data_IF_706609558667
#
_entry.id   IF_706609558667
#
_cell.length_a   1.000
_cell.length_b   1.000
_cell.length_c   1.000
_cell.angle_alpha   90.00
_cell.angle_beta   90.00
_cell.angle_gamma   90.00
#
_symmetry.space_group_name_H-M   'P 1'
#
loop_
_entity.id
_entity.type
_entity.pdbx_description
1 polymer ?
#
# COMPACT_ATOMS: atom_id res chain seq x y z
N UNK A 1 -21.29 13.17 13.83
CA UNK A 1 -21.73 11.79 14.51
C UNK A 1 -20.57 11.58 16.02
N UNK A 2 -21.39 11.50 16.74
CA UNK A 2 -20.78 10.93 17.88
C UNK A 2 -19.18 10.10 17.66
N UNK A 3 -18.63 10.69 17.86
CA UNK A 3 -17.41 9.00 18.39
C UNK A 3 -17.43 8.21 19.07
N UNK A 4 -18.20 7.03 18.71
CA UNK A 4 -17.95 5.93 19.83
C UNK A 4 -16.16 5.78 19.86
N UNK A 5 -15.68 6.10 21.80
CA UNK A 5 -14.34 5.49 21.38
C UNK A 5 -14.37 4.17 21.08
N UNK A 6 -13.01 4.35 20.46
CA UNK A 6 -12.55 2.46 19.50
C UNK A 6 -11.39 2.28 20.26
N UNK A 7 -11.10 1.03 20.80
CA UNK A 7 -10.49 0.06 20.82
C UNK A 7 -9.10 0.35 19.56
N UNK A 8 -7.87 0.42 19.95
CA UNK A 8 -6.52 0.95 18.88
C UNK A 8 -5.90 -0.03 19.39
N UNK A 9 -5.52 -0.68 18.12
CA UNK A 9 -3.67 -1.80 18.20
C UNK A 9 -3.29 -0.87 16.36
N UNK A 10 -1.96 -1.26 16.86
CA UNK A 10 -1.28 -1.32 15.82
C UNK A 10 -0.23 -2.71 15.78
N UNK A 11 -0.10 -3.03 14.34
CA UNK A 11 0.63 -4.21 14.14
C UNK A 11 1.95 -3.01 13.14
N UNK A 12 3.37 -3.53 13.43
CA UNK A 12 3.97 -2.70 12.80
C UNK A 12 4.85 -4.09 12.57
N UNK A 13 5.30 -3.84 10.85
CA UNK A 13 6.06 -5.12 10.31
C UNK A 13 7.53 -4.15 9.72
N UNK A 14 8.27 -3.96 10.41
CA UNK A 14 9.47 -2.95 9.86
C UNK A 14 10.44 -3.59 8.92
N UNK A 15 10.89 -3.43 7.88
CA UNK A 15 11.53 -3.80 6.85
C UNK A 15 11.45 -5.10 6.28
N UNK A 16 9.90 -5.49 6.42
CA UNK A 16 9.89 -6.54 5.57
C UNK A 16 10.58 -6.69 3.95
N UNK A 17 11.27 -8.14 3.76
CA UNK A 17 11.73 -7.88 2.81
C UNK A 17 11.18 -8.68 1.99
N UNK A 18 10.04 -8.37 0.68
CA UNK A 18 9.35 -9.24 -0.32
C UNK A 18 9.91 -8.91 -1.35
N UNK A 19 10.19 -10.82 -1.92
CA UNK A 19 10.95 -11.10 -2.85
C UNK A 19 9.99 -11.41 -4.16
N UNK A 20 10.44 -11.22 -5.46
CA UNK A 20 9.65 -11.68 -6.41
C UNK A 20 7.83 -11.30 -6.56
N UNK A 21 8.07 -10.27 -6.11
CA UNK A 21 6.43 -8.89 -5.62
C UNK A 21 6.16 -8.62 -7.48
N UNK A 22 4.77 -8.84 -7.55
CA UNK A 22 4.30 -8.44 -9.12
C UNK A 22 4.30 -7.50 -9.29
N UNK A 23 5.29 -6.61 -9.76
CA UNK A 23 5.85 -5.39 -10.48
C UNK A 23 4.74 -5.00 -11.33
N UNK A 24 4.39 -5.39 -12.20
CA UNK A 24 2.84 -4.90 -13.00
C UNK A 24 1.88 -4.72 -12.44
N UNK A 25 1.35 -3.58 -11.66
CA UNK A 25 0.45 -3.66 -11.09
C UNK A 25 -1.06 -3.40 -11.38
N UNK A 26 -0.99 -2.74 -12.85
CA UNK A 26 -1.87 -2.92 -13.55
C UNK A 26 -1.03 -2.75 -14.76
N UNK A 27 -2.22 -2.56 -16.19
CA UNK A 27 -1.70 -2.87 -17.48
C UNK A 27 -0.86 -1.27 -17.85
N UNK A 28 -0.66 -0.43 -16.89
CA UNK A 28 -0.95 1.20 -17.49
C UNK A 28 0.74 1.22 -16.22
N UNK A 29 0.82 0.28 -15.18
CA UNK A 29 1.55 1.31 -13.95
C UNK A 29 3.00 -0.54 -13.33
N UNK A 30 4.20 -0.36 -13.93
CA UNK A 30 4.86 -0.82 -13.56
C UNK A 30 5.42 -0.39 -12.50
N UNK A 31 6.29 -0.85 -11.63
CA UNK A 31 7.02 -0.49 -10.37
C UNK A 31 6.82 -1.07 -8.80
N UNK A 32 6.15 -0.16 -8.08
CA UNK A 32 6.12 0.05 -7.10
C UNK A 32 4.10 -0.52 -7.34
N UNK A 33 4.03 -1.93 -6.82
CA UNK A 33 3.18 -3.28 -6.57
C UNK A 33 1.54 -2.09 -6.39
N UNK A 34 0.62 -3.11 -6.99
CA UNK A 34 -0.66 -2.38 -6.87
C UNK A 34 -0.86 -2.15 -5.40
N UNK A 35 -1.38 -0.68 -4.57
CA UNK A 35 -1.64 -0.50 -3.20
C UNK A 35 -2.76 -1.36 -2.97
N UNK A 36 -3.60 -2.18 -3.30
CA UNK A 36 -4.74 -2.89 -2.95
C UNK A 36 -4.07 -4.40 -2.92
N UNK A 37 -2.56 -4.47 -3.18
CA UNK A 37 -2.05 -5.48 -2.74
C UNK A 37 -1.47 -5.30 -1.09
N UNK A 38 -1.23 -4.23 -0.55
CA UNK A 38 -0.57 -4.11 0.63
C UNK A 38 -1.79 -4.41 1.18
N UNK A 39 -3.29 -3.59 0.94
CA UNK A 39 -4.22 -3.24 1.87
C UNK A 39 -4.92 -5.03 2.17
N UNK A 40 -5.28 -5.72 0.59
CA UNK A 40 -5.42 -7.12 0.89
C UNK A 40 -4.49 -7.69 2.06
N UNK A 41 -3.23 -7.79 1.71
CA UNK A 41 -2.55 -8.00 2.98
C UNK A 41 -2.81 -7.72 4.45
N UNK A 42 -3.19 -6.47 4.81
CA UNK A 42 -3.59 -6.27 5.78
C UNK A 42 -5.11 -7.00 6.13
N UNK A 43 -5.62 -6.85 5.60
CA UNK A 43 -7.01 -7.87 5.60
C UNK A 43 -6.95 -9.53 5.50
N UNK A 44 -6.14 -9.97 5.11
CA UNK A 44 -5.64 -11.23 5.50
C UNK A 44 -5.19 -11.15 6.81
N UNK A 45 -4.47 -10.41 7.77
CA UNK A 45 -3.96 -10.53 9.00
C UNK A 45 -5.15 -10.28 9.75
N UNK A 46 -6.02 -9.23 9.30
CA UNK A 46 -7.25 -9.10 10.07
C UNK A 46 -7.92 -10.29 10.71
N UNK A 47 -7.74 -11.37 8.98
CA UNK A 47 -9.09 -12.61 9.26
C UNK A 47 -7.86 -13.64 9.91
N UNK A 48 -6.75 -13.47 10.14
CA UNK A 48 -6.01 -14.05 11.14
C UNK A 48 -6.37 -14.05 12.19
N UNK A 49 -6.46 -12.71 13.02
CA UNK A 49 -6.84 -12.15 13.98
C UNK A 49 -7.65 -12.67 14.80
N UNK A 50 -8.63 -12.65 13.90
CA UNK A 50 -10.44 -13.15 14.38
C UNK A 50 -9.64 -14.75 14.26
N UNK A 51 -9.17 -15.80 14.05
CA UNK A 51 -9.53 -16.97 14.30
C UNK A 51 -8.23 -17.20 15.72
N UNK A 52 -7.68 -16.10 15.81
CA UNK A 52 -7.80 -16.53 17.08
C UNK A 52 -8.00 -15.30 18.22
N UNK A 53 -8.83 -14.99 18.19
CA UNK A 53 -10.16 -14.40 18.69
C UNK A 53 -10.19 -13.17 19.28
N UNK A 54 -9.54 -12.16 18.11
CA UNK A 54 -9.44 -10.91 18.59
C UNK A 54 -10.47 -10.02 17.56
N UNK A 55 -11.19 -9.48 18.28
CA UNK A 55 -12.39 -8.37 17.48
C UNK A 55 -11.86 -7.44 16.75
N UNK A 56 -10.91 -7.50 16.44
CA UNK A 56 -9.96 -6.26 15.86
C UNK A 56 -10.75 -6.19 14.11
N UNK A 57 -10.82 -4.97 13.61
CA UNK A 57 -10.77 -4.86 11.75
C UNK A 57 -9.87 -3.72 11.44
N UNK A 58 -9.15 -3.93 9.95
CA UNK A 58 -8.11 -3.40 9.67
C UNK A 58 -8.75 -1.94 9.68
N UNK A 59 -8.30 -0.67 9.83
CA UNK A 59 -9.11 0.65 9.92
C UNK A 59 -7.93 1.14 8.11
N UNK A 60 -6.92 0.41 7.86
CA UNK A 60 -5.88 1.50 7.62
C UNK A 60 -4.69 0.81 7.39
N UNK A 61 -3.63 0.99 6.42
CA UNK A 61 -2.64 -0.08 6.42
C UNK A 61 -1.81 1.42 5.34
N UNK A 62 -0.90 1.58 6.26
CA UNK A 62 0.73 3.00 5.97
C UNK A 62 1.56 1.59 5.05
N UNK A 63 1.87 2.39 3.73
CA UNK A 63 2.81 1.65 3.16
C UNK A 63 4.66 3.06 2.92
N UNK A 64 5.43 2.34 3.73
CA UNK A 64 6.46 2.87 3.82
C UNK A 64 7.75 2.01 2.77
N UNK A 65 8.24 2.77 1.49
CA UNK A 65 9.35 1.93 1.17
C UNK A 65 10.12 2.33 1.23
N UNK A 66 11.58 1.25 1.40
CA UNK A 66 13.13 1.47 1.44
C UNK A 66 13.84 1.38 0.29
N UNK A 67 13.34 0.28 -0.41
CA UNK A 67 14.33 -0.78 -1.46
C UNK A 67 13.06 -0.49 -2.07
N UNK A 68 13.22 -0.72 -4.21
CA UNK A 68 12.49 -1.41 -4.61
C UNK A 68 13.74 -1.56 -6.15
N UNK A 69 14.01 -3.07 -6.01
CA UNK A 69 14.48 -3.09 -7.51
C UNK A 69 13.84 -4.09 -8.33
N UNK A 70 13.49 -4.07 -9.83
CA UNK A 70 12.85 -4.41 -10.55
C UNK A 70 14.10 -5.41 -11.21
N UNK A 71 13.82 -6.99 -11.17
CA UNK A 71 14.22 -7.84 -11.91
C UNK A 71 14.72 -7.70 -13.53
N UNK A 72 15.80 -7.96 -13.83
CA UNK A 72 16.26 -7.93 -15.42
C UNK A 72 16.15 -9.38 -16.02
N UNK A 73 15.09 -8.97 -17.00
CA UNK A 73 15.00 -10.36 -17.82
C UNK A 73 13.43 -10.36 -18.16
N UNK A 74 13.41 -12.03 -18.54
CA UNK A 74 11.75 -12.21 -18.45
C UNK A 74 11.87 -13.99 -17.73
N UNK A 75 10.68 -13.97 -17.10
CA UNK A 75 10.09 -14.52 -16.62
C UNK A 75 10.35 -16.17 -17.36
N UNK A 76 10.35 -17.46 -16.77
CA UNK A 76 10.45 -18.76 -17.54
C UNK A 76 9.04 -19.30 -17.39
N UNK A 77 8.48 -20.00 -18.55
CA UNK A 77 7.28 -19.95 -17.76
C UNK A 77 7.24 -21.22 -17.13
N UNK A 78 5.56 -21.11 -16.37
CA UNK A 78 5.70 -21.53 -14.77
C UNK A 78 5.87 -23.49 -15.13
N UNK A 79 5.18 -23.70 -16.48
CA UNK A 79 5.17 -25.38 -17.24
C UNK A 79 6.86 -25.68 -16.68
N UNK A 80 7.56 -24.79 -17.52
CA UNK A 80 8.67 -25.11 -17.71
C UNK A 80 9.77 -25.14 -16.31
N UNK A 81 9.22 -24.38 -15.27
CA UNK A 81 9.47 -24.82 -13.94
C UNK A 81 8.95 -25.75 -13.50
N UNK A 82 8.39 -26.58 -13.30
CA UNK A 82 7.23 -27.72 -12.93
C UNK A 82 7.85 -28.79 -13.85
N UNK A 83 9.12 -28.60 -14.89
CA UNK A 83 9.53 -29.68 -15.35
C UNK A 83 8.90 -30.82 -16.52
N UNK A 84 7.76 -30.40 -16.82
CA UNK A 84 6.74 -30.55 -17.84
C UNK A 84 7.41 -30.97 -19.38
N UNK A 85 8.00 -32.27 -19.73
CA UNK A 85 8.70 -32.62 -20.67
C UNK A 85 8.04 -32.46 -22.07
N UNK A 86 6.62 -32.30 -22.59
CA UNK A 86 5.82 -32.41 -23.71
C UNK A 86 5.70 -30.53 -24.34
N UNK A 87 6.02 -30.13 -23.08
CA UNK A 87 5.98 -28.33 -24.12
C UNK A 87 7.16 -28.09 -24.68
N UNK A 88 7.24 -28.51 -25.70
CA UNK A 88 8.65 -28.04 -26.67
C UNK A 88 8.75 -26.84 -26.94
N UNK A 89 7.92 -25.76 -26.83
CA UNK A 89 8.09 -24.43 -26.08
C UNK A 89 7.01 -23.87 -25.34
N UNK A 90 6.71 -23.98 -24.63
CA UNK A 90 5.95 -23.32 -23.59
C UNK A 90 5.19 -21.99 -24.06
N UNK A 91 4.40 -21.19 -24.13
CA UNK A 91 3.89 -19.93 -24.67
C UNK A 91 4.35 -19.12 -23.34
N UNK A 92 6.01 -17.82 -23.47
CA UNK A 92 5.65 -17.06 -22.68
C UNK A 92 4.68 -16.16 -22.32
N UNK A 93 4.69 -16.17 -21.16
CA UNK A 93 3.85 -14.79 -20.54
C UNK A 93 4.81 -13.93 -19.81
N UNK A 94 4.72 -13.06 -20.30
CA UNK A 94 5.43 -11.61 -19.56
C UNK A 94 5.23 -11.32 -18.02
N UNK A 95 6.21 -11.40 -17.28
CA UNK A 95 5.61 -11.02 -15.69
C UNK A 95 6.61 -9.88 -15.53
N UNK A 96 6.77 -8.48 -15.19
CA UNK A 96 7.26 -7.99 -14.05
C UNK A 96 7.40 -8.32 -12.61
N UNK A 97 8.74 -8.79 -12.85
CA UNK A 97 8.85 -8.50 -10.76
C UNK A 97 9.82 -8.22 -10.39
N UNK A 98 9.75 -7.70 -9.42
CA UNK A 98 11.04 -7.19 -8.19
C UNK A 98 11.18 -7.91 -6.88
N UNK A 99 12.21 -7.17 -6.01
CA UNK A 99 12.53 -6.95 -4.63
C UNK A 99 12.32 -6.08 -4.15
N UNK A 100 11.32 -5.96 -2.76
CA UNK A 100 11.25 -4.66 -1.93
C UNK A 100 11.15 -4.72 -0.71
N UNK A 101 11.65 -3.81 0.14
CA UNK A 101 11.80 -3.71 1.03
C UNK A 101 11.25 -2.33 2.28
N UNK A 102 9.72 -2.87 2.79
CA UNK A 102 8.89 -2.00 3.00
C UNK A 102 8.86 -2.32 4.45
N UNK A 103 8.13 -1.10 5.13
CA UNK A 103 7.44 -1.28 6.03
C UNK A 103 6.37 -1.21 6.23
N UNK A 104 5.42 -1.63 6.90
CA UNK A 104 3.88 -1.74 6.65
C UNK A 104 3.19 -1.73 8.78
N UNK A 105 2.49 -0.45 8.28
CA UNK A 105 2.06 -0.15 9.75
C UNK A 105 0.52 -0.70 9.67
N UNK A 106 -0.40 -1.61 10.49
CA UNK A 106 -1.60 -1.83 10.05
C UNK A 106 -2.14 -1.03 11.33
N UNK A 107 -3.15 -0.21 11.27
CA UNK A 107 -4.14 0.26 12.57
C UNK A 107 -5.49 -0.46 12.17
N UNK A 108 -5.48 -1.15 13.88
CA UNK A 108 -6.43 -1.89 13.72
C UNK A 108 -7.67 -1.11 15.08
N UNK A 109 -9.03 -1.56 14.72
CA UNK A 109 -10.04 -0.88 15.54
C UNK A 109 -10.90 -2.06 15.91
N UNK A 110 -11.45 -1.39 17.13
CA UNK A 110 -12.67 -2.00 17.64
C UNK A 110 -13.33 -1.52 18.06
N UNK A 111 -14.96 -2.40 18.40
CA UNK A 111 -16.28 -1.53 19.19
C UNK A 111 -15.61 -1.50 20.91
N UNK A 112 -15.54 -0.25 21.14
CA UNK A 112 -15.04 -0.39 22.94
C UNK A 112 -16.08 -0.61 23.81
N UNK A 113 -14.97 -2.25 24.74
CA UNK A 113 -15.91 -2.47 25.00
C UNK A 113 -14.47 -2.98 26.27
N UNK A 114 -15.41 -2.90 27.51
CA UNK A 114 -13.90 -3.03 28.70
C UNK A 114 -13.44 -4.38 28.93
N UNK A 115 -14.09 -5.15 27.98
CA UNK A 115 -13.26 -6.56 27.51
C UNK A 115 -12.53 -6.33 26.70
N UNK A 116 -12.78 -5.62 25.48
CA UNK A 116 -11.99 -5.54 24.56
C UNK A 116 -10.34 -5.25 25.04
N UNK A 117 -10.65 -3.97 25.19
CA UNK A 117 -9.58 -2.97 26.21
C UNK A 117 -8.53 -3.57 26.72
N UNK A 118 -9.27 -4.46 27.94
CA UNK A 118 -8.61 -5.23 29.16
C UNK A 118 -7.81 -5.84 27.90
N UNK A 119 -8.31 -6.59 27.15
CA UNK A 119 -7.41 -7.84 26.23
C UNK A 119 -6.48 -7.52 24.93
N UNK A 120 -6.55 -6.12 24.84
CA UNK A 120 -5.71 -5.26 23.72
C UNK A 120 -4.46 -5.07 24.78
N UNK A 121 -5.11 -4.45 26.11
CA UNK A 121 -3.33 -3.71 26.95
C UNK A 121 -2.86 -4.86 27.62
N UNK A 122 -3.65 -6.16 27.77
CA UNK A 122 -2.79 -7.27 28.67
C UNK A 122 -2.20 -8.46 27.37
N UNK A 123 -2.75 -8.63 26.49
CA UNK A 123 -2.34 -9.83 25.22
C UNK A 123 -1.85 -9.72 24.02
N UNK A 124 -2.34 -8.12 23.53
CA UNK A 124 -1.88 -7.99 22.45
C UNK A 124 -0.32 -7.83 22.07
N UNK A 125 0.14 -7.37 23.26
CA UNK A 125 1.82 -7.33 23.08
C UNK A 125 2.47 -8.68 23.52
N UNK A 126 1.82 -9.41 23.52
CA UNK A 126 2.39 -11.37 24.24
C UNK A 126 3.67 -11.63 23.29
N UNK A 127 4.53 -12.22 23.60
CA UNK A 127 5.20 -13.20 22.52
C UNK A 127 4.80 -14.50 22.09
N UNK A 128 3.51 -14.80 22.33
CA UNK A 128 2.88 -15.65 21.65
C UNK A 128 2.33 -14.89 20.35
N UNK A 129 1.29 -14.36 20.78
CA UNK A 129 0.81 -13.33 19.65
C UNK A 129 1.91 -13.28 18.33
N UNK A 130 3.03 -12.52 19.42
CA UNK A 130 4.27 -12.02 18.14
C UNK A 130 4.59 -13.44 17.14
N UNK A 131 5.08 -14.05 17.83
CA UNK A 131 5.11 -15.76 17.07
C UNK A 131 4.60 -15.97 15.81
N UNK A 132 3.02 -16.35 16.39
CA UNK A 132 1.94 -16.31 15.39
C UNK A 132 2.05 -15.52 14.41
N UNK A 133 2.11 -14.13 14.64
CA UNK A 133 1.63 -13.32 13.46
C UNK A 133 2.71 -13.01 13.02
N UNK A 134 4.21 -13.40 13.26
CA UNK A 134 5.16 -13.65 12.67
C UNK A 134 5.50 -14.78 11.50
N UNK A 135 4.72 -15.71 11.87
CA UNK A 135 4.72 -17.15 10.85
C UNK A 135 3.87 -16.83 10.50
N UNK A 136 2.36 -16.13 10.42
CA UNK A 136 1.54 -15.80 9.34
C UNK A 136 1.97 -15.21 8.59
N UNK A 137 2.79 -13.94 8.67
CA UNK A 137 3.31 -13.17 7.81
C UNK A 137 4.49 -13.84 6.65
N UNK A 138 5.24 -14.98 7.35
CA UNK A 138 6.18 -15.42 6.45
C UNK A 138 5.58 -16.49 5.65
N UNK A 139 4.59 -17.24 5.52
CA UNK A 139 3.76 -17.60 5.27
C UNK A 139 2.51 -17.65 3.99
N UNK A 140 2.36 -15.92 4.14
CA UNK A 140 1.34 -15.66 3.36
C UNK A 140 2.26 -14.44 2.23
N UNK A 141 1.60 -14.49 1.17
CA UNK A 141 2.72 -13.79 0.15
C UNK A 141 1.81 -12.38 0.12
N UNK A 142 2.41 -11.33 -0.33
CA UNK A 142 2.58 -10.11 0.40
C UNK A 142 2.56 -9.05 -1.54
N UNK A 143 1.58 -8.83 -2.05
CA UNK A 143 1.82 -8.31 -3.24
C UNK A 143 2.18 -9.30 -4.70
N UNK A 144 1.92 -10.77 -4.19
CA UNK A 144 2.46 -11.70 -4.73
C UNK A 144 4.12 -12.81 -4.74
N UNK A 145 4.68 -11.50 -3.76
CA UNK A 145 6.30 -12.08 -3.51
C UNK A 145 5.60 -12.97 -2.19
N UNK A 146 7.21 -13.60 -1.68
CA UNK A 146 7.34 -14.58 -0.63
C UNK A 146 7.86 -13.14 0.53
N UNK A 147 7.19 -13.24 1.16
CA UNK A 147 7.94 -12.37 2.92
C UNK A 147 8.96 -13.27 3.81
N UNK A 148 10.08 -12.40 3.92
CA UNK A 148 10.98 -12.68 4.46
C UNK A 148 12.04 -11.57 5.01
N UNK A 149 12.95 -11.71 6.25
CA UNK A 149 13.97 -10.79 6.36
C UNK A 149 13.27 -9.45 7.03
N UNK A 150 11.95 -9.65 8.15
CA UNK A 150 11.50 -8.33 9.07
C UNK A 150 12.47 -8.57 10.03
N UNK A 151 13.13 -6.97 10.51
CA UNK A 151 13.17 -6.43 11.87
C UNK A 151 12.21 -7.18 12.73
N UNK A 152 12.19 -7.07 13.78
CA UNK A 152 11.12 -7.44 14.82
C UNK A 152 9.93 -6.60 14.64
N UNK A 153 9.10 -7.59 14.92
CA UNK A 153 7.31 -7.29 14.50
C UNK A 153 7.09 -6.33 15.92
N UNK A 154 6.58 -5.54 15.88
CA UNK A 154 6.12 -4.71 16.98
C UNK A 154 4.18 -4.57 17.08
N UNK A 155 4.03 -5.06 18.01
CA UNK A 155 2.87 -5.19 18.55
C UNK A 155 2.39 -3.85 19.35
N UNK A 156 1.44 -2.79 19.34
CA UNK A 156 1.03 -1.72 19.93
C UNK A 156 0.05 -1.60 20.40
N UNK A 157 -0.50 -1.87 21.49
CA UNK A 157 -2.07 -1.41 22.00
C UNK A 157 -1.80 0.29 22.17
N UNK A 158 -3.34 0.72 21.67
CA UNK A 158 -3.38 2.20 21.29
C UNK A 158 -5.31 2.55 21.99
N UNK A 159 -5.08 3.67 22.32
CA UNK A 159 -6.47 4.45 22.56
C UNK A 159 -6.83 5.54 21.82
N UNK A 160 -7.89 6.28 21.24
CA UNK A 160 -8.11 7.18 20.31
C UNK A 160 -7.44 8.64 21.05
N UNK A 161 -7.51 9.01 22.11
CA UNK A 161 -6.75 10.02 22.80
C UNK A 161 -5.26 9.94 22.73
N UNK A 162 -4.50 8.89 22.51
CA UNK A 162 -3.02 9.14 22.42
C UNK A 162 -2.45 8.64 21.09
N UNK A 163 -3.02 8.81 20.20
CA UNK A 163 -3.00 7.41 18.45
C UNK A 163 -2.31 8.38 17.80
N UNK A 164 -2.17 10.00 17.74
CA UNK A 164 -1.38 10.32 17.21
C UNK A 164 -0.15 10.66 17.63
N UNK A 165 0.26 10.84 19.16
CA UNK A 165 1.39 10.70 19.72
C UNK A 165 2.35 9.68 19.64
N UNK A 166 1.81 8.58 20.22
CA UNK A 166 1.97 7.04 20.27
C UNK A 166 2.97 7.08 19.13
N UNK A 167 1.93 7.02 18.12
CA UNK A 167 2.88 6.46 16.22
C UNK A 167 3.94 7.12 16.16
N UNK A 168 3.50 9.08 16.21
CA UNK A 168 4.59 9.85 16.01
C UNK A 168 6.20 9.33 16.95
N UNK A 169 5.43 9.43 18.13
CA UNK A 169 7.02 9.00 19.11
C UNK A 169 7.82 7.78 18.64
N UNK A 170 6.91 6.59 17.77
CA UNK A 170 7.20 5.37 17.27
C UNK A 170 7.91 5.42 16.08
N UNK A 171 8.28 6.09 15.58
CA UNK A 171 8.35 6.45 14.06
C UNK A 171 9.58 7.48 14.31
N UNK A 172 9.37 8.50 15.09
CA UNK A 172 10.68 8.77 15.73
C UNK A 172 11.92 7.73 16.44
N UNK A 173 11.56 6.97 17.06
CA UNK A 173 12.20 6.21 17.13
C UNK A 173 12.72 4.75 16.35
N UNK A 174 12.13 4.78 14.85
CA UNK A 174 12.78 4.39 13.34
C UNK A 174 14.34 4.86 13.46
N UNK A 175 15.46 3.73 13.39
CA UNK A 175 16.71 4.08 12.84
C UNK A 175 16.96 5.03 11.72
N UNK A 176 17.85 5.59 11.42
CA UNK A 176 17.90 6.19 9.72
C UNK A 176 17.53 5.08 9.01
N UNK A 177 18.64 4.25 9.34
CA UNK A 177 18.28 2.96 7.95
C UNK A 177 16.74 1.80 8.20
N UNK A 178 15.75 2.55 8.81
CA UNK A 178 14.84 2.07 8.82
C UNK A 178 13.44 3.25 8.06
N UNK A 179 13.75 4.25 7.73
CA UNK A 179 13.77 5.40 6.88
C UNK A 179 13.37 5.24 5.44
N UNK A 180 12.21 5.10 4.79
CA UNK A 180 12.03 5.26 3.93
C UNK A 180 11.37 6.17 3.39
N UNK A 181 10.21 6.16 1.97
CA UNK A 181 9.38 7.61 2.06
C UNK A 181 7.96 6.24 2.32
N UNK A 182 6.92 7.25 2.90
CA UNK A 182 6.09 7.23 2.98
C UNK A 182 4.97 7.64 1.44
N UNK A 183 3.91 6.69 0.86
CA UNK A 183 3.57 6.12 -0.16
C UNK A 183 1.54 6.96 0.02
N UNK A 184 1.93 8.01 -0.29
CA UNK A 184 0.52 9.04 -0.05
C UNK A 184 -0.69 8.89 -1.00
N UNK A 185 -1.45 8.84 -1.15
CA UNK A 185 -2.81 9.42 -2.08
C UNK A 185 -2.44 10.96 -2.09
N UNK A 186 -2.60 10.68 -3.85
CA UNK A 186 -2.39 12.50 -4.17
C UNK A 186 -3.46 12.77 -4.84
N UNK A 187 -4.86 12.17 -5.12
CA UNK A 187 -5.81 12.04 -5.99
C UNK A 187 -6.39 13.89 -5.79
N UNK A 188 -6.17 14.05 -4.92
CA UNK A 188 -6.52 15.88 -4.38
C UNK A 188 -6.01 16.69 -5.31
N UNK A 189 -4.38 16.05 -6.05
CA UNK A 189 -3.61 17.09 -7.49
C UNK A 189 -4.50 16.59 -8.82
N UNK A 190 -4.74 15.31 -9.04
CA UNK A 190 -5.43 15.12 -10.49
C UNK A 190 -7.04 15.75 -10.35
N UNK A 191 -7.87 15.61 -9.21
CA UNK A 191 -9.14 16.62 -9.22
C UNK A 191 -8.70 18.20 -9.38
N UNK A 192 -7.66 18.58 -8.74
CA UNK A 192 -7.35 19.70 -9.18
C UNK A 192 -7.10 20.37 -10.73
N UNK A 193 -6.69 19.86 -11.61
CA UNK A 193 -5.68 19.55 -13.03
C UNK A 193 -7.49 19.65 -13.84
N UNK A 194 -8.43 18.16 -13.43
CA UNK A 194 -9.16 18.32 -14.15
C UNK A 194 -10.38 19.74 -14.06
N UNK A 195 -10.68 20.04 -12.74
CA UNK A 195 -11.32 21.61 -12.16
C UNK A 195 -10.59 23.02 -13.41
N UNK A 196 -9.33 22.49 -13.47
CA UNK A 196 -8.61 23.56 -14.63
C UNK A 196 -8.77 23.22 -15.85
N UNK A 197 -9.85 22.28 -15.97
CA UNK A 197 -10.39 21.82 -17.69
C UNK A 197 -9.05 21.07 -17.84
N UNK A 198 -8.02 20.20 -17.45
CA UNK A 198 -6.86 19.26 -18.33
C UNK A 198 -7.69 17.85 -18.11
N UNK A 199 -6.82 17.31 -18.97
CA UNK A 199 -7.33 15.76 -19.22
C UNK A 199 -6.57 15.15 -18.11
N UNK A 200 -7.64 14.17 -17.20
CA UNK A 200 -6.58 13.80 -16.24
C UNK A 200 -5.66 12.45 -16.60
N UNK A 201 -5.43 12.36 -17.33
CA UNK A 201 -4.49 10.89 -18.19
C UNK A 201 -2.79 12.08 -18.75
N UNK A 202 -3.57 13.15 -19.31
CA UNK A 202 -2.61 14.16 -19.55
C UNK A 202 -1.71 14.44 -18.00
N UNK A 203 -2.66 14.69 -17.07
CA UNK A 203 -2.42 15.21 -15.88
C UNK A 203 -1.63 14.05 -14.87
N UNK A 204 -1.66 12.62 -15.59
CA UNK A 204 -1.30 11.81 -14.58
C UNK A 204 0.37 11.34 -15.49
N UNK A 205 0.39 11.72 -17.33
CA UNK A 205 1.48 11.34 -17.74
C UNK A 205 2.29 12.58 -17.57
N UNK A 206 2.26 13.93 -17.03
CA UNK A 206 2.86 15.19 -16.26
C UNK A 206 3.49 14.69 -15.48
N UNK A 207 3.13 13.94 -14.50
CA UNK A 207 3.73 13.44 -13.23
C UNK A 207 5.04 12.44 -13.34
N UNK A 208 4.93 11.98 -15.04
CA UNK A 208 6.47 11.18 -15.23
C UNK A 208 6.75 12.06 -16.23
N UNK A 209 6.61 13.20 -16.69
CA UNK A 209 7.37 13.84 -17.29
C UNK A 209 8.44 14.61 -16.98
N UNK A 210 9.82 14.12 -18.15
CA UNK A 210 11.44 15.03 -18.24
C UNK A 210 11.21 15.96 -19.05
N UNK A 211 11.75 16.93 -18.31
CA UNK A 211 11.95 18.38 -19.25
C UNK A 211 13.36 18.95 -19.29
N UNK A 212 14.01 19.12 -20.55
CA UNK A 212 15.24 19.58 -20.51
C UNK A 212 15.20 20.89 -20.09
N UNK A 213 15.72 21.32 -19.32
CA UNK A 213 15.38 22.68 -19.24
C UNK A 213 17.48 23.42 -19.02
N UNK A 214 17.29 24.62 -19.72
CA UNK A 214 18.23 25.17 -19.80
C UNK A 214 18.41 26.26 -18.46
N UNK A 215 18.92 26.16 -17.44
CA UNK A 215 19.28 27.52 -16.90
C UNK A 215 20.03 28.66 -17.66
N UNK A 216 20.33 29.84 -17.26
CA UNK A 216 20.41 31.00 -17.25
C UNK A 216 22.37 30.78 -17.12
N UNK A 217 22.81 30.34 -16.17
CA UNK A 217 24.34 30.47 -15.39
C UNK A 217 24.58 28.64 -16.60
N UNK A 218 23.88 27.96 -17.25
CA UNK A 218 24.86 26.52 -17.36
C UNK A 218 25.09 26.94 -19.29
N UNK A 219 25.70 26.31 -19.60
CA UNK A 219 26.63 26.11 -21.12
C UNK A 219 25.54 24.79 -21.85
N UNK A 220 25.70 23.92 -20.83
CA UNK A 220 24.87 22.72 -21.13
C UNK A 220 23.44 22.20 -20.68
N UNK A 221 22.01 22.13 -22.03
CA UNK A 221 21.06 21.49 -20.92
C UNK A 221 20.78 20.46 -20.26
N UNK A 222 20.56 20.20 -19.09
CA UNK A 222 20.29 19.48 -18.41
C UNK A 222 18.96 18.56 -17.99
N UNK A 223 18.86 17.61 -18.31
CA UNK A 223 17.47 16.61 -18.47
C UNK A 223 17.13 16.85 -16.87
N UNK A 224 15.83 17.51 -16.45
CA UNK A 224 15.62 17.33 -15.05
C UNK A 224 13.98 16.69 -15.24
N UNK A 225 13.66 15.85 -14.25
CA UNK A 225 12.18 15.43 -13.89
C UNK A 225 11.69 16.86 -13.79
N UNK A 226 10.36 17.28 -13.68
CA UNK A 226 9.45 18.25 -13.50
C UNK A 226 9.28 17.91 -12.51
N UNK A 227 9.91 17.76 -11.83
CA UNK A 227 9.55 17.04 -10.37
C UNK A 227 8.01 18.73 -9.15
N UNK A 228 7.95 19.51 -10.29
CA UNK A 228 7.41 20.80 -9.78
C UNK A 228 5.96 21.07 -10.05
N UNK A 229 5.11 20.54 -8.99
CA UNK A 229 3.78 20.93 -9.10
C UNK A 229 3.39 22.16 -8.80
N UNK A 230 3.51 23.51 -9.03
CA UNK A 230 2.92 24.85 -8.35
C UNK A 230 4.56 24.89 -7.36
N UNK A 231 5.65 24.89 -8.25
CA UNK A 231 7.04 25.95 -7.55
C UNK A 231 6.88 24.81 -6.38
N UNK A 232 6.67 23.15 -6.36
CA UNK A 232 6.67 22.91 -5.09
C UNK A 232 7.72 21.54 -5.59
N UNK A 233 8.64 21.11 -5.08
CA UNK A 233 9.49 19.77 -5.11
C UNK A 233 9.31 18.75 -4.34
N UNK A 234 8.16 17.97 -5.70
CA UNK A 234 7.26 16.28 -4.84
C UNK A 234 7.91 15.54 -5.67
N UNK A 235 7.75 14.16 -5.04
CA UNK A 235 8.12 13.08 -6.30
C UNK A 235 6.66 12.09 -6.47
N UNK A 236 5.95 12.46 -6.97
CA UNK A 236 4.89 11.82 -7.89
C UNK A 236 5.32 10.58 -8.44
N UNK A 237 4.53 9.61 -8.04
CA UNK A 237 4.34 8.21 -8.99
C UNK A 237 3.23 7.79 -9.30
N UNK A 238 2.94 6.92 -10.35
CA UNK A 238 1.70 7.08 -10.49
C UNK A 238 1.44 5.29 -9.93
N UNK A 239 0.13 5.53 -9.50
CA UNK A 239 -0.08 4.25 -8.28
C UNK A 239 -1.47 3.63 -8.77
N UNK A 240 -1.76 2.00 -8.87
CA UNK A 240 -2.85 1.02 -9.11
C UNK A 240 -3.48 1.54 -8.15
N UNK A 241 -4.63 1.98 -7.86
CA UNK A 241 -5.67 1.93 -6.32
C UNK A 241 -6.94 1.13 -6.67
N UNK A 242 -7.14 0.32 -7.54
CA UNK A 242 -8.53 -0.14 -7.30
C UNK A 242 -9.15 -0.72 -8.65
N UNK A 243 -10.53 -0.52 -8.84
CA UNK A 243 -11.23 -1.70 -9.92
C UNK A 243 -12.44 -0.43 -10.36
N UNK A 244 -12.76 -0.34 -11.40
CA UNK A 244 -14.08 0.09 -12.13
C UNK A 244 -14.41 -1.17 -12.19
N UNK A 245 -16.04 -1.20 -11.90
CA UNK A 245 -16.55 -1.85 -12.50
C UNK A 245 -17.24 -1.71 -13.93
N UNK A 246 -17.21 -2.84 -14.85
CA UNK A 246 -17.97 -2.76 -15.70
C UNK A 246 -19.37 -2.65 -16.20
N UNK A 247 -19.52 -3.50 -15.22
CA UNK A 247 -21.27 -4.14 -14.93
C UNK A 247 -21.78 -4.48 -13.48
N UNK A 248 -22.66 -4.48 -13.23
CA UNK A 248 -23.22 -5.38 -11.99
C UNK A 248 -22.65 -6.43 -11.63
N UNK A 249 -22.58 -6.77 -10.34
CA UNK A 249 -22.14 -8.47 -9.86
C UNK A 249 -23.00 -9.03 -9.86
N UNK A 250 -22.66 -10.44 -10.58
CA UNK A 250 -23.82 -11.22 -11.38
C UNK A 250 -23.16 -12.28 -10.35
N UNK A 251 -23.72 -13.68 -10.53
CA UNK A 251 -23.17 -15.43 -10.35
C UNK A 251 -23.25 -15.77 -11.66
N UNK A 252 -21.83 -16.29 -11.58
CA UNK A 252 -20.63 -16.94 -12.69
C UNK A 252 -20.63 -17.99 -12.07
N UNK A 253 -20.61 -19.10 -13.60
CA UNK A 253 -19.48 -20.39 -13.01
C UNK A 253 -18.25 -20.48 -13.05
N UNK A 254 -17.25 -21.41 -12.70
CA UNK A 254 -15.84 -20.90 -12.20
C UNK A 254 -15.15 -19.85 -11.39
N UNK A 255 -16.41 -19.36 -10.47
CA UNK A 255 -15.75 -18.52 -9.54
C UNK A 255 -14.96 -18.76 -8.40
N UNK A 256 -14.53 -17.95 -7.73
CA UNK A 256 -13.53 -18.31 -6.53
C UNK A 256 -14.65 -18.40 -5.35
N UNK A 257 -14.67 -19.22 -4.44
CA UNK A 257 -15.80 -19.45 -3.34
C UNK A 257 -17.34 -18.84 -3.03
N UNK A 258 -17.41 -19.16 -4.57
CA UNK A 258 -18.74 -18.98 -4.90
C UNK A 258 -19.46 -17.35 -4.56
N UNK A 259 -19.03 -16.42 -4.81
CA UNK A 259 -18.67 -15.33 -4.37
C UNK A 259 -19.20 -14.49 -5.71
N UNK A 260 -20.21 -13.47 -5.57
CA UNK A 260 -20.60 -12.56 -6.55
C UNK A 260 -19.42 -12.06 -7.51
N UNK A 261 -19.32 -12.40 -8.86
CA UNK A 261 -18.18 -12.02 -9.76
C UNK A 261 -18.57 -10.48 -10.55
N UNK A 262 -17.64 -9.37 -11.06
CA UNK A 262 -17.61 -8.64 -11.66
C UNK A 262 -16.65 -8.81 -12.78
N UNK A 263 -17.32 -8.27 -13.86
CA UNK A 263 -15.81 -7.38 -14.78
C UNK A 263 -15.21 -6.23 -14.25
N UNK A 264 -13.96 -6.18 -14.46
CA UNK A 264 -13.81 -4.71 -13.73
C UNK A 264 -11.96 -3.99 -14.51
N UNK A 265 -12.38 -2.99 -15.11
CA UNK A 265 -11.24 -2.27 -15.20
C UNK A 265 -10.21 -1.39 -14.20
N UNK A 266 -8.82 -1.97 -14.17
CA UNK A 266 -8.15 -1.06 -13.29
C UNK A 266 -7.95 0.29 -13.12
N UNK A 267 -8.22 1.06 -11.83
CA UNK A 267 -8.36 2.19 -11.52
C UNK A 267 -6.46 2.66 -11.19
N UNK A 268 -6.23 3.91 -11.92
CA UNK A 268 -5.05 4.11 -11.82
C UNK A 268 -4.88 5.86 -11.56
N UNK A 269 -4.30 5.91 -10.18
CA UNK A 269 -3.99 7.09 -9.47
C UNK A 269 -2.58 7.38 -9.36
N UNK A 270 -2.46 9.15 -9.03
CA UNK A 270 -1.01 9.31 -8.17
C UNK A 270 -0.63 9.07 -6.47
N UNK A 271 0.29 8.86 -6.22
CA UNK A 271 0.59 9.16 -4.54
C UNK A 271 2.32 10.10 -4.99
N UNK A 272 2.67 10.25 -3.93
CA UNK A 272 3.81 10.93 -3.16
C UNK A 272 4.48 10.32 -2.62
N UNK A 273 5.79 9.97 -2.89
CA UNK A 273 6.92 9.25 -1.96
C UNK A 273 7.20 10.65 -1.13
N UNK A 274 6.58 10.51 -0.23
CA UNK A 274 7.16 11.38 1.53
C UNK A 274 8.31 10.91 2.10
N UNK A 275 9.51 11.49 1.95
CA UNK A 275 10.62 10.95 3.36
C UNK A 275 10.37 11.05 4.26
N UNK A 276 10.38 9.65 5.13
CA UNK A 276 10.08 10.05 6.15
C UNK A 276 9.98 11.03 7.39
N UNK A 277 11.30 11.41 7.46
CA UNK A 277 11.76 12.73 8.24
C UNK A 277 11.29 14.09 8.09
N UNK A 278 10.92 14.63 6.70
CA UNK A 278 10.51 15.82 5.96
C UNK A 278 9.32 15.68 6.36
N UNK A 279 8.23 14.53 6.43
CA UNK A 279 7.01 14.80 6.41
C UNK A 279 6.47 15.07 8.05
N UNK A 280 7.46 14.96 8.72
CA UNK A 280 7.18 15.22 10.57
C UNK A 280 6.84 16.51 10.91
N UNK A 281 7.04 17.27 9.63
CA UNK A 281 7.27 18.61 10.20
C UNK A 281 6.44 19.79 9.15
N UNK A 282 5.66 19.15 8.60
CA UNK A 282 4.70 20.38 7.81
C UNK A 282 3.38 20.36 8.85
N UNK A 283 2.58 21.53 8.49
CA UNK A 283 2.07 21.94 9.85
C UNK A 283 0.69 21.33 9.33
N UNK A 284 0.52 20.86 8.47
CA UNK A 284 -0.77 20.15 7.96
C UNK A 284 -1.12 18.79 8.02
N UNK A 285 -0.09 18.32 8.73
CA UNK A 285 -0.07 16.59 8.84
C UNK A 285 -1.24 16.32 9.88
N UNK A 286 -1.87 15.47 9.39
CA UNK A 286 -2.66 13.85 10.10
C UNK A 286 -1.74 12.88 9.59
N UNK A 287 -1.86 11.67 10.96
CA UNK A 287 -1.63 10.70 10.13
C UNK A 287 -2.55 9.73 9.26
N UNK A 288 -3.59 10.32 9.66
CA UNK A 288 -5.02 9.71 8.35
C UNK A 288 -4.23 10.08 7.22
N UNK A 289 -3.89 10.79 6.76
CA UNK A 289 -3.46 10.50 5.28
C UNK A 289 -2.49 9.34 4.47
N UNK A 290 -1.07 9.56 5.58
CA UNK A 290 -0.63 8.15 5.48
C UNK A 290 -1.36 6.36 5.39
N UNK A 291 -2.59 6.60 5.86
CA UNK A 291 -3.32 5.52 5.76
C UNK A 291 -4.14 4.67 4.49
N UNK A 292 -4.07 4.03 4.16
CA UNK A 292 -4.84 3.34 2.65
C UNK A 292 -5.75 2.67 3.09
N UNK A 293 -7.03 2.20 3.04
CA UNK A 293 -8.25 1.93 3.41
C UNK A 293 -9.10 1.85 2.22
N UNK A 294 -9.81 0.35 2.20
CA UNK A 294 -10.70 0.15 1.19
C UNK A 294 -11.87 1.18 1.24
N UNK A 295 -12.20 1.60 -0.20
CA UNK A 295 -13.96 2.42 -0.40
C UNK A 295 -14.38 1.43 -1.18
N UNK A 296 -15.79 1.78 -1.74
CA UNK A 296 -16.70 0.97 -2.28
C UNK A 296 -17.44 2.44 -2.31
N UNK A 297 -17.86 2.61 -3.85
CA UNK A 297 -18.52 3.68 -4.29
C UNK A 297 -20.00 2.91 -5.10
N UNK A 298 -21.04 3.02 -4.38
CA UNK A 298 -21.63 1.92 -5.02
C UNK A 298 -22.43 2.77 -6.46
N UNK A 299 -22.46 4.19 -6.19
CA UNK A 299 -23.45 4.87 -7.40
C UNK A 299 -22.29 4.83 -8.46
N UNK A 300 -21.11 5.07 -8.51
CA UNK A 300 -19.97 4.88 -9.89
C UNK A 300 -19.48 3.26 -10.13
N UNK A 301 -20.00 2.37 -8.94
CA UNK A 301 -19.22 1.08 -8.91
C UNK A 301 -17.86 1.11 -8.83
N UNK A 302 -17.18 1.66 -8.00
CA UNK A 302 -15.35 1.94 -8.10
C UNK A 302 -15.48 1.20 -6.79
N UNK A 303 -13.84 0.45 -6.66
CA UNK A 303 -13.85 -0.46 -5.77
C UNK A 303 -12.01 0.01 -5.36
N UNK A 304 -11.94 0.79 -4.66
CA UNK A 304 -10.65 1.81 -4.68
C UNK A 304 -10.18 1.50 -3.39
N UNK A 305 -9.00 2.49 -2.85
CA UNK A 305 -8.13 2.47 -1.70
C UNK A 305 -7.56 4.26 -1.99
N UNK A 306 -8.02 4.47 -0.76
CA UNK A 306 -7.79 6.12 -0.51
C UNK A 306 -7.17 6.21 0.63
N UNK A 307 -7.19 7.54 1.63
CA UNK A 307 -6.43 8.19 2.61
C UNK A 307 -7.55 7.72 3.63
N UNK A 308 -7.40 7.60 5.18
CA UNK A 308 -8.75 7.85 5.99
C UNK A 308 -9.00 9.59 6.23
N UNK A 309 -8.59 9.97 5.66
CA UNK A 309 -8.94 11.63 5.43
C UNK A 309 -10.07 11.69 4.37
N UNK A 310 -10.16 11.18 3.53
CA UNK A 310 -10.93 11.22 2.37
C UNK A 310 -12.69 11.19 2.31
#
# INVERSE_FOLDING_TARGET
>A
MTSALETMAYVVIPSLQVRDFNAEANQYVVGIPSITGFTGFGHGLERYLQTLGWSLAVEGVAVMLHELELHAGHPKCPAALQGAKDFINPPIIEEIKGDLRVTLVIRLVGEDSDALVTQVENSFSTPALRLALTQWIYSNPCCGGSCQDMKGLRLIPATEQQDDEYLLAMLQRLQPQDKGFWVVPRYDLLLQHQLEGQDVLDALFDTQRRTQQKLESQTEPRWRRDAWIRNEKRWLVPLAVGYQAIEAPQQREGVRDGARHVYAEPLTSIGELVYATHWLWQADFTFEHVFWVHRYDAQQQIYFVTTLAF
#
